data_IF_772552284097
#
_entry.id   IF_772552284097
#
_cell.length_a   1.000
_cell.length_b   1.000
_cell.length_c   1.000
_cell.angle_alpha   90.00
_cell.angle_beta   90.00
_cell.angle_gamma   90.00
#
_symmetry.space_group_name_H-M   'P 1'
#
loop_
_entity.id
_entity.type
_entity.pdbx_description
1 polymer ?
#
# COMPACT_ATOMS: atom_id res chain seq x y z
N UNK A 1 -8.57 -41.90 -31.52
CA UNK A 1 -9.41 -40.93 -31.19
C UNK A 1 -8.53 -40.01 -31.13
N UNK A 2 -9.02 -38.79 -32.13
CA UNK A 2 -7.88 -37.42 -32.05
C UNK A 2 -8.79 -36.26 -31.29
N UNK A 3 -8.35 -36.15 -30.56
CA UNK A 3 -9.32 -35.06 -29.21
C UNK A 3 -8.59 -32.91 -30.24
N UNK A 4 -9.43 -32.70 -30.67
CA UNK A 4 -8.89 -31.26 -31.60
C UNK A 4 -8.66 -30.83 -30.13
N UNK A 5 -8.00 -29.55 -30.59
CA UNK A 5 -7.48 -28.35 -29.58
C UNK A 5 -8.57 -27.58 -28.78
N UNK A 6 -9.83 -27.46 -29.58
CA UNK A 6 -10.72 -27.42 -29.59
C UNK A 6 -12.08 -28.22 -28.37
N UNK A 7 -11.80 -29.31 -28.70
CA UNK A 7 -13.06 -30.33 -27.64
C UNK A 7 -12.34 -30.53 -26.38
N UNK A 8 -13.23 -29.23 -25.32
CA UNK A 8 -12.91 -29.58 -24.17
C UNK A 8 -13.96 -30.79 -23.85
N UNK A 9 -13.11 -31.96 -22.98
CA UNK A 9 -13.79 -33.15 -22.33
C UNK A 9 -14.79 -32.36 -21.15
N UNK A 10 -15.83 -33.23 -20.75
CA UNK A 10 -16.88 -32.65 -19.81
C UNK A 10 -16.43 -32.10 -18.75
N UNK A 11 -15.05 -33.25 -18.19
CA UNK A 11 -14.42 -32.15 -16.89
C UNK A 11 -13.80 -31.23 -16.86
N UNK A 12 -12.97 -30.35 -18.20
CA UNK A 12 -12.52 -29.38 -18.48
C UNK A 12 -13.36 -28.76 -18.77
N UNK A 13 -15.00 -28.76 -18.69
CA UNK A 13 -16.13 -27.65 -19.29
C UNK A 13 -16.04 -27.33 -17.17
N UNK A 14 -16.39 -28.42 -16.91
CA UNK A 14 -17.17 -28.08 -15.52
C UNK A 14 -15.88 -27.69 -14.42
N UNK A 15 -14.82 -27.80 -14.75
CA UNK A 15 -12.96 -26.67 -13.90
C UNK A 15 -13.35 -25.83 -14.51
N UNK A 16 -13.41 -24.81 -15.43
CA UNK A 16 -13.54 -23.72 -16.09
C UNK A 16 -14.74 -22.99 -15.61
N UNK A 17 -16.02 -23.95 -15.63
CA UNK A 17 -17.05 -23.52 -14.61
C UNK A 17 -16.67 -23.16 -13.51
N UNK A 18 -16.66 -23.87 -12.71
CA UNK A 18 -15.75 -23.69 -11.24
C UNK A 18 -15.25 -22.77 -11.14
N UNK A 19 -13.60 -22.62 -11.82
CA UNK A 19 -12.84 -21.52 -11.87
C UNK A 19 -13.76 -20.50 -12.00
N UNK A 20 -14.10 -20.15 -13.03
CA UNK A 20 -14.67 -18.66 -12.93
C UNK A 20 -15.77 -18.11 -12.10
N UNK A 21 -16.59 -19.28 -11.85
CA UNK A 21 -17.51 -18.57 -10.47
C UNK A 21 -16.53 -18.47 -8.90
N UNK A 22 -15.41 -19.00 -9.04
CA UNK A 22 -14.62 -19.00 -7.81
C UNK A 22 -13.90 -17.67 -7.90
N UNK A 23 -12.93 -17.07 -9.70
CA UNK A 23 -12.33 -15.93 -9.29
C UNK A 23 -13.16 -14.95 -9.25
N UNK A 24 -14.57 -14.78 -9.76
CA UNK A 24 -15.56 -14.22 -9.68
C UNK A 24 -16.00 -13.27 -8.06
N UNK A 25 -16.66 -14.46 -7.59
CA UNK A 25 -16.58 -14.16 -6.27
C UNK A 25 -15.69 -13.74 -5.21
N UNK A 26 -14.24 -14.00 -5.49
CA UNK A 26 -13.03 -14.19 -4.66
C UNK A 26 -12.04 -12.79 -5.21
N UNK A 27 -12.46 -12.50 -6.75
CA UNK A 27 -11.66 -11.28 -6.74
C UNK A 27 -12.82 -10.49 -8.05
N UNK A 28 -13.21 -10.49 -9.14
CA UNK A 28 -13.81 -10.09 -10.38
C UNK A 28 -15.15 -9.11 -9.63
N UNK A 29 -15.66 -9.34 -8.28
CA UNK A 29 -17.09 -8.74 -7.71
C UNK A 29 -16.88 -7.92 -7.85
N UNK A 30 -15.96 -6.86 -7.34
CA UNK A 30 -15.43 -5.66 -7.51
C UNK A 30 -15.06 -4.64 -8.38
N UNK A 31 -15.90 -5.41 -9.50
CA UNK A 31 -15.94 -4.83 -10.55
C UNK A 31 -17.07 -4.74 -11.45
N UNK A 32 -17.99 -5.93 -10.69
CA UNK A 32 -19.19 -6.27 -11.48
C UNK A 32 -20.67 -6.13 -10.16
N UNK A 33 -20.42 -5.89 -8.91
CA UNK A 33 -21.23 -5.93 -8.34
C UNK A 33 -21.47 -4.26 -7.95
N UNK A 34 -22.70 -3.56 -8.09
CA UNK A 34 -22.85 -2.14 -7.94
C UNK A 34 -22.54 -1.84 -6.52
N UNK A 35 -22.88 -2.58 -5.60
CA UNK A 35 -23.07 -2.09 -4.38
C UNK A 35 -21.40 -2.50 -3.51
N UNK A 36 -20.80 -3.13 -4.25
CA UNK A 36 -19.41 -2.91 -4.05
C UNK A 36 -18.46 -2.52 -3.93
N UNK A 37 -18.32 -1.80 -5.99
CA UNK A 37 -17.82 -1.20 -6.95
C UNK A 37 -17.77 0.23 -5.82
N UNK A 38 -18.35 1.02 -4.67
CA UNK A 38 -17.78 1.33 -3.99
C UNK A 38 -17.44 1.50 -3.09
N UNK A 39 -17.58 0.65 -2.56
CA UNK A 39 -17.29 0.34 -0.72
C UNK A 39 -16.13 -0.85 -0.49
N UNK A 40 -15.55 -1.18 -1.72
CA UNK A 40 -14.25 -2.54 -1.75
C UNK A 40 -13.19 -1.50 -1.96
N UNK A 41 -11.95 -2.03 -1.58
CA UNK A 41 -9.99 -1.87 -1.37
C UNK A 41 -9.71 -1.76 -3.11
N UNK A 42 -8.95 -0.79 -3.29
CA UNK A 42 -8.58 -0.16 -4.50
C UNK A 42 -7.22 -0.43 -4.79
N UNK A 43 -6.58 -0.55 -3.41
CA UNK A 43 -5.04 -0.03 -3.09
C UNK A 43 -4.19 -1.34 -4.48
N UNK A 44 -4.50 -1.84 -5.61
CA UNK A 44 -3.81 -2.80 -6.40
C UNK A 44 -4.14 -1.69 -7.15
N UNK A 45 -5.10 -1.28 -7.92
CA UNK A 45 -5.55 0.00 -9.24
C UNK A 45 -5.31 0.85 -9.18
N UNK A 46 -4.75 1.67 -7.32
CA UNK A 46 -4.14 2.54 -7.26
C UNK A 46 -3.14 2.81 -7.54
N UNK A 47 -2.11 1.26 -7.10
CA UNK A 47 -0.74 1.28 -7.41
C UNK A 47 -0.40 1.44 -8.86
N UNK A 48 -1.49 0.79 -9.54
CA UNK A 48 -1.76 1.24 -11.23
C UNK A 48 -1.34 2.12 -11.83
N UNK A 49 -2.63 3.20 -11.12
CA UNK A 49 -3.19 4.24 -11.15
C UNK A 49 -1.81 5.35 -11.40
N UNK A 50 -1.11 5.50 -10.47
CA UNK A 50 0.14 5.98 -9.91
C UNK A 50 1.19 5.37 -10.42
N UNK A 51 1.01 4.46 -11.82
CA UNK A 51 2.67 3.70 -12.20
C UNK A 51 2.53 4.53 -13.44
N UNK A 52 3.32 4.88 -14.02
CA UNK A 52 3.27 5.81 -15.25
C UNK A 52 3.06 5.11 -16.85
N UNK A 53 3.10 4.09 -16.91
CA UNK A 53 2.70 2.99 -17.95
C UNK A 53 1.37 2.65 -17.79
N UNK A 54 0.61 2.57 -16.40
CA UNK A 54 -0.52 1.96 -16.24
C UNK A 54 -1.31 2.94 -16.03
N UNK A 55 -1.61 3.81 -15.58
CA UNK A 55 -2.12 4.90 -15.01
C UNK A 55 -3.48 5.07 -16.05
N UNK A 56 -3.84 4.66 -17.29
CA UNK A 56 -4.79 4.65 -18.00
C UNK A 56 -5.69 3.52 -17.64
N UNK A 57 -6.48 3.59 -17.18
CA UNK A 57 -7.70 2.96 -16.60
C UNK A 57 -7.83 2.17 -17.89
N UNK A 58 -8.54 2.63 -19.05
CA UNK A 58 -9.08 2.00 -20.58
C UNK A 58 -7.77 1.61 -20.64
N UNK A 59 -6.50 1.56 -20.70
CA UNK A 59 -5.74 0.27 -21.38
C UNK A 59 -4.81 -1.12 -20.73
N UNK A 60 -5.45 -1.05 -19.36
CA UNK A 60 -5.59 -2.38 -18.38
C UNK A 60 -6.39 -2.60 -18.01
N UNK A 61 -6.93 -1.98 -17.05
CA UNK A 61 -8.18 -2.52 -16.20
C UNK A 61 -9.89 -2.46 -16.98
N UNK A 62 -9.45 -1.44 -17.36
CA UNK A 62 -11.14 -1.21 -17.73
C UNK A 62 -11.45 -2.04 -19.45
N UNK A 63 -10.68 -2.99 -20.14
CA UNK A 63 -10.76 -4.29 -20.56
C UNK A 63 -11.62 -5.18 -20.14
N UNK A 64 -10.82 -5.21 -18.97
CA UNK A 64 -10.95 -6.75 -18.28
C UNK A 64 -12.40 -6.37 -17.63
N UNK A 65 -12.56 -4.97 -16.67
CA UNK A 65 -14.25 -4.83 -16.17
C UNK A 65 -15.07 -5.10 -17.26
N UNK A 66 -14.88 -4.39 -18.76
CA UNK A 66 -15.51 -4.96 -19.73
C UNK A 66 -15.81 -6.04 -19.77
N UNK A 67 -15.02 -6.79 -20.07
CA UNK A 67 -15.12 -8.20 -20.51
C UNK A 67 -15.75 -9.18 -19.57
N UNK A 68 -15.66 -8.95 -17.73
CA UNK A 68 -16.33 -9.95 -16.88
C UNK A 68 -18.09 -9.28 -16.93
N UNK A 69 -17.94 -7.86 -17.18
CA UNK A 69 -19.86 -7.75 -17.22
C UNK A 69 -20.40 -8.31 -18.48
N UNK A 70 -19.66 -8.22 -19.50
CA UNK A 70 -20.10 -8.73 -20.82
C UNK A 70 -20.44 -10.17 -20.75
N UNK A 71 -19.83 -10.62 -19.73
CA UNK A 71 -19.67 -11.87 -19.78
C UNK A 71 -21.21 -12.70 -18.78
N UNK A 72 -21.37 -11.27 -17.44
CA UNK A 72 -22.57 -11.86 -17.13
C UNK A 72 -24.02 -10.85 -17.81
N UNK A 73 -23.85 -10.66 -18.86
CA UNK A 73 -25.30 -10.25 -19.58
C UNK A 73 -25.42 -8.86 -19.22
N UNK A 74 -24.82 -8.14 -18.79
CA UNK A 74 -24.76 -6.44 -18.33
C UNK A 74 -24.74 -5.89 -19.69
N UNK A 75 -26.15 -4.74 -20.30
CA UNK A 75 -26.74 -4.36 -20.79
C UNK A 75 -25.35 -3.06 -21.62
N UNK A 76 -24.79 -2.25 -20.13
CA UNK A 76 -24.33 -1.20 -20.04
C UNK A 76 -22.34 -1.57 -19.59
N UNK A 77 -21.60 -2.19 -20.21
CA UNK A 77 -20.45 -2.96 -19.55
C UNK A 77 -19.71 -1.37 -19.58
N UNK A 78 -19.90 -0.66 -19.72
CA UNK A 78 -19.36 0.97 -20.34
C UNK A 78 -19.57 1.56 -18.96
N UNK A 79 -20.41 1.52 -18.77
CA UNK A 79 -21.42 2.58 -17.89
C UNK A 79 -20.19 1.97 -16.52
N UNK A 80 -20.85 0.80 -16.05
CA UNK A 80 -19.80 0.25 -14.93
C UNK A 80 -18.56 0.42 -15.03
N UNK A 81 -17.92 0.28 -15.97
CA UNK A 81 -16.34 0.49 -15.71
C UNK A 81 -15.88 1.85 -15.74
N UNK A 82 -16.99 3.12 -15.84
CA UNK A 82 -16.80 4.56 -15.45
C UNK A 82 -17.36 4.19 -14.31
N UNK A 83 -18.29 4.07 -13.79
CA UNK A 83 -17.97 3.79 -12.49
C UNK A 83 -16.83 2.98 -11.26
N UNK A 84 -16.28 2.15 -11.54
CA UNK A 84 -14.84 1.67 -11.36
C UNK A 84 -13.69 2.33 -11.73
N UNK A 85 -13.81 3.01 -12.45
CA UNK A 85 -12.76 4.14 -12.75
C UNK A 85 -12.50 5.42 -11.91
N UNK A 86 -14.27 5.91 -11.36
CA UNK A 86 -14.60 6.93 -10.82
C UNK A 86 -13.97 6.27 -9.27
N UNK A 87 -14.63 5.34 -8.75
CA UNK A 87 -14.58 4.70 -7.98
C UNK A 87 -13.01 4.28 -7.17
N UNK A 88 -11.87 4.19 -8.29
CA UNK A 88 -10.46 4.24 -8.36
C UNK A 88 -10.25 5.78 -8.01
N UNK A 89 -10.61 6.32 -8.48
CA UNK A 89 -9.93 7.76 -8.39
C UNK A 89 -10.52 8.83 -7.10
N UNK A 90 -11.70 8.25 -6.84
CA UNK A 90 -12.00 8.78 -5.78
C UNK A 90 -11.34 8.39 -4.50
N UNK A 91 -10.98 6.94 -4.65
CA UNK A 91 -10.07 6.33 -3.29
C UNK A 91 -8.76 7.19 -3.23
N UNK A 92 -7.84 7.30 -4.69
CA UNK A 92 -6.64 8.26 -4.34
C UNK A 92 -6.78 9.67 -4.04
N UNK A 93 -8.29 9.99 -4.49
CA UNK A 93 -8.85 11.45 -3.72
C UNK A 93 -8.30 11.32 -2.22
N UNK A 94 -9.58 10.62 -1.73
CA UNK A 94 -9.94 10.41 -0.37
C UNK A 94 -8.55 9.79 0.41
N UNK A 95 -7.45 9.30 -0.44
CA UNK A 95 -6.38 8.88 0.24
C UNK A 95 -5.18 10.31 0.66
N UNK A 96 -5.27 11.04 -0.84
CA UNK A 96 -4.82 12.22 -0.69
C UNK A 96 -5.29 13.49 0.43
N UNK A 97 -6.85 13.70 0.23
CA UNK A 97 -7.19 14.60 1.61
C UNK A 97 -6.69 13.74 2.87
N UNK A 98 -6.55 12.71 2.99
CA UNK A 98 -6.19 12.26 5.23
C UNK A 98 -4.97 12.92 4.67
N UNK A 99 -3.66 13.02 3.61
CA UNK A 99 -2.79 13.54 3.80
C UNK A 99 -2.66 15.14 4.81
N UNK A 100 -1.96 15.48 5.81
CA UNK A 100 -1.39 16.74 6.30
C UNK A 100 -0.63 17.55 5.02
N UNK A 101 -1.14 18.78 4.74
CA UNK A 101 -0.25 19.80 3.54
C UNK A 101 1.66 19.47 4.46
N UNK A 102 2.40 19.06 3.82
CA UNK A 102 3.70 19.17 4.91
C UNK A 102 4.16 20.47 4.49
N UNK A 103 3.84 20.99 5.60
CA UNK A 103 4.02 22.85 6.54
C UNK A 103 5.51 22.26 6.18
N UNK A 104 6.03 23.35 5.25
CA UNK A 104 6.88 24.10 5.24
C UNK A 104 7.87 24.18 6.56
N UNK A 105 8.84 23.52 6.36
CA UNK A 105 10.31 23.95 7.72
C UNK A 105 9.81 24.51 8.69
N UNK A 106 9.86 23.62 9.74
CA UNK A 106 10.40 24.23 11.19
C UNK A 106 10.86 23.01 11.66
N UNK A 107 11.95 23.06 12.49
CA UNK A 107 13.04 22.00 12.80
C UNK A 107 12.77 21.15 14.37
N UNK A 108 12.80 20.34 14.75
CA UNK A 108 12.81 19.56 16.00
C UNK A 108 13.27 20.87 17.11
N UNK A 109 12.87 21.68 17.61
CA UNK A 109 13.36 22.02 18.84
C UNK A 109 12.47 21.41 19.94
N UNK A 110 13.15 21.11 20.79
CA UNK A 110 12.52 19.88 22.40
C UNK A 110 12.81 21.47 23.21
N UNK A 111 11.48 21.39 23.42
CA UNK A 111 10.70 22.45 24.27
C UNK A 111 9.73 21.84 25.64
N UNK A 112 10.19 21.36 27.00
CA UNK A 112 9.34 20.99 28.03
C UNK A 112 7.54 21.55 27.96
N UNK A 113 7.16 20.46 28.25
CA UNK A 113 5.24 20.47 28.94
C UNK A 113 5.86 22.27 30.07
N UNK A 114 5.14 22.88 30.47
CA UNK A 114 4.26 23.52 31.30
C UNK A 114 3.25 23.14 31.55
N UNK A 115 2.70 23.49 33.00
CA UNK A 115 1.93 22.55 33.74
C UNK A 115 0.08 23.29 33.61
N UNK A 116 -0.81 22.17 33.35
CA UNK A 116 -2.16 22.74 33.63
C UNK A 116 -2.39 23.49 35.14
N UNK A 117 -2.77 24.99 34.69
CA UNK A 117 -3.60 25.73 35.50
C UNK A 117 -4.60 25.55 35.25
N UNK A 118 -5.74 26.32 35.71
CA UNK A 118 -7.57 26.50 35.21
C UNK A 118 -7.39 27.79 34.49
N UNK A 119 -8.22 27.80 33.31
CA UNK A 119 -9.33 28.36 33.35
C UNK A 119 -11.04 27.99 32.60
N UNK A 120 -12.18 27.43 32.60
CA UNK A 120 -12.61 26.76 31.84
C UNK A 120 -14.26 27.52 31.70
N UNK A 121 -13.88 28.63 31.17
CA UNK A 121 -14.48 29.36 30.04
C UNK A 121 -14.24 30.31 28.86
N UNK A 122 -14.73 30.31 27.46
CA UNK A 122 -15.48 31.35 26.96
C UNK A 122 -14.79 31.21 25.62
N UNK A 123 -14.10 30.12 24.64
CA UNK A 123 -14.01 30.91 23.96
C UNK A 123 -14.60 29.98 22.50
N UNK A 124 -15.57 29.45 22.09
CA UNK A 124 -16.55 28.91 21.09
C UNK A 124 -16.47 30.30 19.65
N UNK A 125 -15.37 30.63 19.30
CA UNK A 125 -15.62 31.16 17.58
C UNK A 125 -14.09 30.95 16.81
N UNK A 126 -13.90 29.90 16.91
CA UNK A 126 -13.02 29.50 15.86
C UNK A 126 -13.19 28.39 14.43
N UNK A 127 -14.19 29.00 13.75
CA UNK A 127 -15.10 27.81 12.74
C UNK A 127 -14.45 28.90 11.49
N UNK A 128 -14.01 29.99 11.15
CA UNK A 128 -13.78 30.08 9.63
C UNK A 128 -12.64 29.69 9.50
N UNK A 129 -11.30 29.43 9.83
CA UNK A 129 -10.04 29.26 9.47
C UNK A 129 -9.81 27.92 8.99
N UNK A 130 -10.47 26.67 9.34
CA UNK A 130 -10.63 25.26 9.28
C UNK A 130 -10.89 25.07 8.10
N UNK A 131 -12.35 25.71 8.39
CA UNK A 131 -12.76 25.92 7.03
C UNK A 131 -12.51 26.19 5.53
N UNK A 132 -11.15 27.33 5.40
CA UNK A 132 -10.76 27.61 4.37
C UNK A 132 -9.61 27.34 4.50
N UNK A 133 -8.76 26.26 5.31
CA UNK A 133 -7.72 25.60 4.81
C UNK A 133 -7.92 24.31 4.37
N UNK A 134 -9.28 23.43 5.04
CA UNK A 134 -9.67 22.30 3.86
C UNK A 134 -10.01 22.22 2.62
N UNK A 135 -10.82 23.52 2.48
CA UNK A 135 -10.99 23.79 1.09
C UNK A 135 -9.97 23.83 0.17
N UNK A 136 -8.95 24.88 0.61
CA UNK A 136 -7.31 24.78 0.02
C UNK A 136 -6.78 23.78 -0.29
N UNK A 137 -6.78 22.77 0.34
CA UNK A 137 -5.88 21.69 0.72
C UNK A 137 -6.63 20.69 -0.22
N UNK A 138 -8.11 21.02 -0.81
CA UNK A 138 -9.24 20.24 -1.40
C UNK A 138 -8.66 20.73 -2.82
N UNK A 139 -8.19 21.82 -3.27
CA UNK A 139 -8.08 22.41 -3.97
C UNK A 139 -6.92 22.13 -4.60
N UNK A 140 -5.61 21.99 -3.78
CA UNK A 140 -4.01 21.17 -4.16
C UNK A 140 -4.19 19.92 -3.91
N UNK A 141 -4.89 18.81 -3.80
CA UNK A 141 -5.43 17.67 -4.31
C UNK A 141 -5.83 17.89 -5.68
N UNK A 142 -7.10 18.31 -6.07
CA UNK A 142 -7.54 18.56 -7.30
C UNK A 142 -6.47 18.67 -8.41
N UNK A 143 -5.50 20.06 -7.99
CA UNK A 143 -4.94 20.26 -9.13
C UNK A 143 -3.39 18.70 -8.98
N UNK A 144 -2.93 18.31 -8.06
CA UNK A 144 -2.21 17.76 -8.59
C UNK A 144 -2.45 16.37 -9.23
N UNK A 145 -4.07 15.66 -8.87
CA UNK A 145 -4.46 14.74 -9.87
C UNK A 145 -4.70 15.18 -11.06
N UNK A 146 -5.14 16.51 -11.43
CA UNK A 146 -5.32 17.08 -12.92
C UNK A 146 -4.15 16.60 -13.66
N UNK A 147 -2.74 17.91 -12.62
CA UNK A 147 -1.43 17.21 -13.17
C UNK A 147 -1.10 15.93 -13.45
N UNK A 148 -1.36 15.33 -13.19
CA UNK A 148 -0.82 13.70 -13.49
C UNK A 148 -1.61 13.14 -14.34
N UNK A 149 -2.83 13.31 -14.20
CA UNK A 149 -4.12 12.44 -14.93
C UNK A 149 -2.68 13.31 -16.59
N UNK A 150 -2.78 13.81 -16.67
CA UNK A 150 -2.08 14.83 -18.11
C UNK A 150 -0.75 14.40 -18.32
N UNK A 151 0.22 14.17 -17.14
CA UNK A 151 1.56 13.83 -17.71
C UNK A 151 2.28 12.75 -18.30
N UNK A 152 2.67 13.01 -19.17
CA UNK A 152 3.07 11.89 -20.10
C UNK A 152 4.54 11.50 -19.80
N UNK A 153 5.56 11.93 -18.89
CA UNK A 153 6.63 11.72 -18.31
C UNK A 153 6.94 10.08 -18.28
N UNK A 154 7.86 9.51 -18.44
CA UNK A 154 7.98 8.03 -18.58
C UNK A 154 9.30 7.82 -17.61
N UNK A 155 9.64 6.44 -17.26
CA UNK A 155 10.52 6.14 -16.38
C UNK A 155 11.54 6.48 -16.81
N UNK A 156 12.96 6.83 -16.73
CA UNK A 156 14.11 6.65 -17.08
C UNK A 156 15.18 5.52 -17.20
N UNK A 157 16.43 5.57 -18.10
CA UNK A 157 17.36 4.20 -17.77
C UNK A 157 17.24 4.39 -15.82
N UNK A 158 18.00 3.22 -15.42
CA UNK A 158 18.23 2.73 -14.09
C UNK A 158 20.21 3.72 -13.98
N UNK A 159 20.29 3.45 -15.64
CA UNK A 159 22.47 4.17 -15.46
C UNK A 159 22.26 4.18 -16.62
N UNK A 160 23.44 5.22 -16.99
CA UNK A 160 23.83 5.44 -18.61
C UNK A 160 24.20 4.52 -19.28
N UNK A 161 23.51 4.19 -20.37
CA UNK A 161 23.05 2.95 -21.36
C UNK A 161 22.72 1.64 -20.76
N UNK A 162 22.14 1.60 -19.46
CA UNK A 162 21.12 0.29 -19.55
C UNK A 162 19.94 0.12 -19.64
N UNK A 163 19.90 -1.04 -20.44
CA UNK A 163 18.37 -1.28 -20.76
C UNK A 163 17.35 -1.04 -19.40
N UNK A 164 18.10 -1.56 -18.79
CA UNK A 164 17.08 -0.98 -16.70
C UNK A 164 15.81 -0.01 -16.79
N UNK A 165 14.54 0.29 -16.99
CA UNK A 165 14.24 1.18 -16.47
C UNK A 165 14.40 1.39 -15.03
N UNK A 166 14.14 3.03 -14.86
CA UNK A 166 14.17 3.23 -13.19
C UNK A 166 12.92 2.38 -12.57
N UNK A 167 13.06 2.80 -11.18
CA UNK A 167 12.08 1.83 -10.14
C UNK A 167 10.95 2.99 -10.59
N UNK A 168 9.44 2.84 -10.06
CA UNK A 168 8.50 4.13 -9.86
C UNK A 168 8.74 4.92 -8.78
N UNK A 169 9.06 3.82 -7.59
CA UNK A 169 9.78 4.91 -6.28
C UNK A 169 10.44 5.52 -6.51
N UNK A 170 11.96 5.47 -7.80
CA UNK A 170 12.50 6.72 -8.01
C UNK A 170 12.22 7.73 -9.14
N UNK A 171 11.05 7.14 -9.81
CA UNK A 171 10.80 8.13 -10.62
C UNK A 171 9.98 9.33 -9.59
N UNK A 172 8.90 8.57 -8.95
CA UNK A 172 8.28 9.62 -7.81
C UNK A 172 9.13 10.38 -6.88
N UNK A 173 9.94 9.99 -6.07
CA UNK A 173 11.36 10.40 -5.50
C UNK A 173 11.83 11.84 -6.12
N UNK A 174 12.24 11.23 -7.81
CA UNK A 174 12.66 13.03 -8.43
C UNK A 174 11.87 13.84 -8.95
N UNK A 175 10.37 13.72 -9.10
CA UNK A 175 9.38 14.31 -9.24
C UNK A 175 8.46 15.08 -8.21
N UNK A 176 9.05 14.76 -6.69
CA UNK A 176 8.60 15.43 -5.19
C UNK A 176 8.40 16.05 -5.44
N UNK A 177 9.23 16.96 -5.29
CA UNK A 177 8.73 18.94 -5.89
C UNK A 177 7.58 18.98 -6.65
N UNK A 178 7.37 18.71 -7.62
CA UNK A 178 6.37 18.69 -8.35
C UNK A 178 4.75 18.07 -8.14
N UNK A 179 4.96 16.93 -7.58
CA UNK A 179 3.65 16.06 -6.94
C UNK A 179 4.18 15.65 -5.21
N UNK A 180 3.65 16.94 -4.92
CA UNK A 180 4.04 16.31 -3.22
C UNK A 180 3.40 15.54 -2.51
N UNK A 181 1.91 15.46 -2.91
CA UNK A 181 0.88 14.73 -1.91
C UNK A 181 1.19 13.36 -2.60
N UNK A 182 1.37 13.14 -4.38
CA UNK A 182 1.39 11.52 -4.66
C UNK A 182 2.76 10.83 -4.54
N UNK A 183 3.83 11.83 -4.49
CA UNK A 183 5.39 11.36 -3.90
C UNK A 183 5.11 10.67 -2.48
N UNK A 184 3.93 11.31 -1.72
CA UNK A 184 4.05 10.68 -0.43
C UNK A 184 3.08 9.66 -0.11
N UNK A 185 1.47 9.72 -0.67
CA UNK A 185 0.66 8.67 -1.40
C UNK A 185 1.48 7.28 -2.14
N UNK A 186 2.30 7.12 -3.19
CA UNK A 186 3.16 5.92 -3.82
C UNK A 186 3.95 5.59 -2.73
N UNK A 187 4.54 6.11 -1.82
CA UNK A 187 5.24 5.62 -0.70
C UNK A 187 4.01 4.37 0.46
N UNK A 188 3.34 4.60 0.76
CA UNK A 188 2.26 4.22 1.47
C UNK A 188 1.46 2.83 0.56
N UNK A 189 0.97 3.07 -1.05
CA UNK A 189 0.63 2.10 -1.74
C UNK A 189 1.66 0.87 -2.21
N UNK A 190 2.72 1.44 -2.36
CA UNK A 190 3.85 0.67 -2.83
C UNK A 190 4.92 -0.27 -1.60
N UNK A 191 4.41 0.11 -0.59
CA UNK A 191 4.83 -0.32 0.79
C UNK A 191 4.16 -1.74 1.20
N UNK A 192 2.92 -1.69 1.10
CA UNK A 192 1.47 -2.87 0.90
C UNK A 192 2.31 -3.81 -0.02
N UNK A 193 3.13 -5.43 0.64
CA UNK A 193 3.53 -6.20 -0.61
C UNK A 193 2.16 -6.76 -1.27
N UNK A 194 2.11 -6.84 -2.37
CA UNK A 194 0.87 -7.54 -3.24
C UNK A 194 1.03 -9.29 -2.98
N UNK A 195 1.59 -9.86 -1.92
CA UNK A 195 1.67 -10.89 -2.10
C UNK A 195 2.27 -11.34 -0.25
N UNK A 196 1.38 -12.78 -0.03
CA UNK A 196 2.23 -13.43 1.44
C UNK A 196 3.66 -14.23 1.11
N UNK A 197 3.89 -14.08 -0.20
CA UNK A 197 4.97 -15.34 -0.69
C UNK A 197 6.59 -14.71 -0.44
N UNK A 198 6.56 -13.47 -0.07
CA UNK A 198 7.66 -12.32 1.05
C UNK A 198 7.97 -12.69 2.28
N UNK A 199 6.93 -12.76 2.88
CA UNK A 199 6.44 -13.11 4.27
C UNK A 199 6.96 -14.43 4.23
N UNK A 200 6.34 -15.30 3.50
CA UNK A 200 6.61 -17.03 3.51
C UNK A 200 8.43 -17.43 3.07
N UNK A 201 9.08 -16.22 2.43
CA UNK A 201 10.52 -16.61 2.13
C UNK A 201 11.21 -16.17 4.04
N UNK A 202 10.54 -15.33 4.16
CA UNK A 202 11.07 -14.78 5.88
C UNK A 202 10.91 -15.89 6.38
N UNK A 203 9.45 -16.33 7.00
CA UNK A 203 9.36 -18.05 7.53
C UNK A 203 10.30 -18.91 7.03
N UNK A 204 10.20 -19.31 5.50
CA UNK A 204 11.56 -20.15 5.43
C UNK A 204 13.03 -20.18 5.76
N UNK A 205 13.20 -18.76 5.86
CA UNK A 205 14.55 -18.56 5.65
C UNK A 205 15.14 -18.75 7.66
N UNK A 206 13.55 -18.41 8.53
CA UNK A 206 13.63 -19.04 9.99
C UNK A 206 13.44 -20.38 10.45
N UNK A 207 12.85 -20.95 9.09
CA UNK A 207 12.64 -22.56 9.50
C UNK A 207 13.87 -23.32 9.57
N UNK A 208 15.41 -22.78 8.62
CA UNK A 208 16.26 -23.00 9.36
C UNK A 208 16.64 -23.32 10.69
N UNK A 209 16.39 -21.78 11.16
CA UNK A 209 16.73 -21.94 12.56
C UNK A 209 16.06 -22.54 13.66
N UNK A 210 14.78 -23.34 13.01
CA UNK A 210 13.97 -24.41 13.43
C UNK A 210 14.67 -26.08 13.42
N UNK A 211 15.75 -26.04 13.08
CA UNK A 211 16.49 -27.06 12.82
C UNK A 211 16.65 -27.73 14.24
N UNK A 212 16.72 -29.18 14.26
CA UNK A 212 17.40 -30.08 15.72
C UNK A 212 18.10 -29.34 16.42
N UNK A 213 18.85 -28.50 16.06
CA UNK A 213 20.41 -28.33 16.44
C UNK A 213 20.22 -26.65 16.70
N UNK A 214 19.18 -26.21 16.71
CA UNK A 214 18.62 -24.46 17.59
C UNK A 214 17.47 -24.56 18.29
N UNK A 215 16.97 -26.13 18.12
CA UNK A 215 15.73 -26.37 19.16
C UNK A 215 15.49 -25.29 20.32
N UNK A 216 16.30 -24.77 21.01
CA UNK A 216 16.50 -24.51 22.33
C UNK A 216 16.45 -23.14 22.21
N UNK A 217 16.39 -22.09 20.55
CA UNK A 217 16.24 -20.96 21.10
C UNK A 217 14.71 -20.48 21.34
N UNK A 218 14.67 -19.29 22.24
CA UNK A 218 13.68 -18.83 22.55
C UNK A 218 12.43 -18.42 21.60
N UNK A 219 11.05 -18.03 21.70
CA UNK A 219 10.62 -17.32 21.15
C UNK A 219 10.82 -15.90 20.48
N UNK A 220 11.48 -15.27 21.75
CA UNK A 220 12.03 -13.84 21.59
C UNK A 220 13.40 -13.75 21.04
N UNK A 221 14.25 -14.52 21.05
CA UNK A 221 15.53 -14.58 20.35
C UNK A 221 15.51 -14.99 18.86
N UNK A 222 14.49 -15.66 18.30
CA UNK A 222 13.90 -16.07 17.21
C UNK A 222 13.88 -14.64 16.77
N UNK A 223 12.58 -13.69 17.04
CA UNK A 223 12.13 -12.55 17.06
C UNK A 223 13.31 -11.38 16.65
N UNK A 224 14.02 -11.40 17.28
CA UNK A 224 15.12 -10.69 17.47
C UNK A 224 15.98 -11.06 16.45
N UNK A 225 16.12 -12.72 15.77
CA UNK A 225 16.89 -12.78 14.90
C UNK A 225 16.38 -12.43 13.54
N UNK A 226 14.87 -12.69 13.43
CA UNK A 226 14.25 -12.26 12.18
C UNK A 226 14.57 -10.59 11.73
N UNK A 227 14.13 -9.95 12.91
CA UNK A 227 14.49 -8.73 13.10
C UNK A 227 15.33 -7.90 12.52
N UNK A 228 16.34 -8.16 13.14
CA UNK A 228 18.27 -7.98 12.95
C UNK A 228 18.55 -8.49 11.66
N UNK A 229 17.80 -9.82 11.03
CA UNK A 229 18.36 -10.54 9.24
C UNK A 229 17.04 -9.69 8.30
N UNK A 230 15.87 -9.11 8.76
CA UNK A 230 15.30 -8.68 7.66
C UNK A 230 15.80 -6.99 8.00
N UNK A 231 16.36 -6.28 8.56
CA UNK A 231 17.06 -5.08 8.60
C UNK A 231 18.50 -4.98 7.83
N UNK A 232 18.70 -6.03 8.08
CA UNK A 232 20.74 -6.19 8.02
C UNK A 232 21.20 -5.03 7.09
N UNK A 233 20.66 -4.79 5.95
CA UNK A 233 20.82 -3.55 5.06
C UNK A 233 21.06 -2.64 5.35
N UNK A 234 19.87 -2.15 6.52
CA UNK A 234 20.03 -0.68 7.03
C UNK A 234 20.81 -0.40 8.18
N UNK A 235 20.78 -1.99 8.83
CA UNK A 235 21.43 -1.20 10.00
C UNK A 235 22.77 -2.55 9.86
N UNK A 236 23.72 -1.73 10.17
CA UNK A 236 25.17 -2.42 10.77
C UNK A 236 25.33 -2.74 11.96
N UNK A 237 25.00 -3.96 12.48
CA UNK A 237 25.18 -4.43 13.94
C UNK A 237 26.67 -3.95 14.18
N UNK A 238 27.72 -4.45 13.56
CA UNK A 238 29.04 -3.96 13.71
C UNK A 238 29.45 -2.69 14.22
N UNK A 239 28.41 -1.80 14.16
CA UNK A 239 28.87 -0.84 14.77
C UNK A 239 28.44 -0.41 16.19
N UNK A 240 27.59 -1.57 16.87
CA UNK A 240 27.14 -1.55 18.40
C UNK A 240 28.44 -2.06 19.22
N UNK A 241 28.28 -1.04 19.83
CA UNK A 241 29.34 -0.73 21.13
C UNK A 241 29.19 -2.59 21.75
N UNK A 242 29.96 -3.22 21.93
CA UNK A 242 29.80 -4.37 22.48
C UNK A 242 29.62 -3.64 24.49
N UNK A 243 28.46 -4.74 24.37
CA UNK A 243 28.15 -4.43 26.01
C UNK A 243 29.10 -5.49 26.88
N UNK A 244 29.22 -4.72 27.83
CA UNK A 244 30.18 -5.45 28.67
C UNK A 244 29.79 -6.77 29.55
N UNK A 245 30.02 -7.96 29.55
CA UNK A 245 29.86 -9.10 30.38
C UNK A 245 28.66 -8.76 31.76
N UNK A 246 29.48 -7.83 32.12
CA UNK A 246 28.49 -7.29 33.88
C UNK A 246 27.08 -6.82 33.71
N UNK A 247 26.72 -6.29 32.20
CA UNK A 247 25.52 -5.35 32.09
C UNK A 247 24.57 -6.38 31.03
N UNK A 248 25.30 -7.31 30.40
CA UNK A 248 24.16 -8.36 29.57
C UNK A 248 22.98 -8.44 30.11
N UNK A 249 22.71 -8.64 31.05
CA UNK A 249 21.33 -9.17 32.07
C UNK A 249 20.56 -8.28 31.82
N UNK A 250 20.89 -6.52 32.16
CA UNK A 250 20.26 -4.83 31.64
C UNK A 250 19.75 -4.84 30.17
N UNK A 251 20.70 -5.47 29.12
CA UNK A 251 20.32 -5.34 27.83
C UNK A 251 19.09 -6.35 27.48
N UNK A 252 18.70 -6.95 28.28
CA UNK A 252 17.63 -8.18 27.30
C UNK A 252 16.65 -7.56 27.13
N UNK A 253 16.24 -7.73 25.54
CA UNK A 253 15.16 -7.00 25.62
C UNK A 253 13.68 -7.42 26.26
N UNK A 254 13.10 -7.11 26.99
CA UNK A 254 11.85 -6.45 27.56
C UNK A 254 10.72 -6.26 26.21
N UNK A 255 10.46 -7.71 26.04
CA UNK A 255 9.13 -7.55 24.47
C UNK A 255 9.03 -6.41 23.87
N UNK A 256 9.26 -6.98 22.76
CA UNK A 256 9.15 -5.98 21.89
C UNK A 256 7.69 -4.93 21.14
N UNK A 257 6.92 -6.07 21.59
CA UNK A 257 5.32 -5.59 21.14
C UNK A 257 4.41 -3.99 21.18
N UNK A 258 5.49 -3.50 22.46
CA UNK A 258 5.30 -2.09 22.64
C UNK A 258 5.14 -0.90 21.52
N UNK A 259 5.99 -0.82 20.92
CA UNK A 259 6.92 0.37 19.79
C UNK A 259 6.71 0.54 18.89
N UNK A 260 5.87 -0.67 17.98
CA UNK A 260 5.61 -0.05 16.64
C UNK A 260 3.83 -0.56 16.35
N UNK A 261 3.20 1.08 16.41
CA UNK A 261 2.32 1.00 16.25
C UNK A 261 1.95 0.81 14.71
N UNK A 262 1.92 -0.52 14.70
CA UNK A 262 1.13 -1.09 13.45
C UNK A 262 -0.79 -1.83 14.34
N UNK A 263 -1.72 -0.73 14.60
CA UNK A 263 -3.08 -0.91 15.21
C UNK A 263 -3.56 -2.17 14.01
N UNK A 264 -2.88 -3.53 14.53
CA UNK A 264 -4.16 -4.38 14.19
C UNK A 264 -5.36 -4.38 14.74
N UNK A 265 -6.48 -3.82 13.84
CA UNK A 265 -7.86 -3.75 14.15
C UNK A 265 -7.85 -5.03 14.51
N UNK A 266 -8.22 -4.93 16.24
CA UNK A 266 -8.81 -5.98 16.85
C UNK A 266 -10.11 -5.88 16.62
N UNK A 267 -10.98 -6.32 15.77
CA UNK A 267 -12.65 -6.36 16.02
C UNK A 267 -12.78 -7.08 17.71
N UNK A 268 -13.78 -6.51 18.44
CA UNK A 268 -13.84 -7.15 19.34
C UNK A 268 -15.46 -7.75 18.84
N UNK A 269 -15.62 -9.26 19.04
CA UNK A 269 -16.90 -9.85 18.97
C UNK A 269 -18.32 -9.81 18.19
#
# INVERSE_FOLDING_TARGET
>A
MIIQPTDFTPLVHKTRELLCETFHCDFFYRYTDHDEIATNSYLFEMALFLHTRYKLFDNKIGPIVRMCNAQRGVSSPNDVARQVEFAIRDHVKQALKLLAPASTSAQPSCHVLPELSGDLSMYEDDLPSARSAQHQHDELVNEELRRWKNDTSSLRESSPGSQRAESVLKFWSRNSSRYQLLSQLVRMVFAVPSSSAQIERGFSLSGNTTTPKWSSISAANLDMTAFLKGNADIVDVAQCAKIPATEAALHLPIAFMAALGIGIFRGNK
#
